data_IF_500765385002
#
_entry.id   IF_500765385002
#
_cell.length_a   1.000
_cell.length_b   1.000
_cell.length_c   1.000
_cell.angle_alpha   90.00
_cell.angle_beta   90.00
_cell.angle_gamma   90.00
#
_symmetry.space_group_name_H-M   'P 1'
#
loop_
_entity.id
_entity.type
_entity.pdbx_description
1 polymer ?
#
# COMPACT_ATOMS: atom_id res chain seq x y z
N UNK A 1 -6.25 -18.93 -8.93
CA UNK A 1 -4.57 -19.04 -8.25
C UNK A 1 -3.36 -18.39 -9.04
N UNK A 2 -2.73 -17.27 -9.09
CA UNK A 2 -1.23 -17.17 -9.43
C UNK A 2 -0.13 -16.90 -8.37
N UNK A 3 1.21 -17.07 -9.18
CA UNK A 3 2.26 -17.06 -8.39
C UNK A 3 2.95 -15.81 -9.08
N UNK A 4 3.67 -14.96 -8.10
CA UNK A 4 4.33 -13.84 -8.68
C UNK A 4 5.88 -13.92 -7.67
N UNK A 5 6.60 -13.51 -8.56
CA UNK A 5 8.07 -13.32 -8.17
C UNK A 5 8.73 -12.05 -8.49
N UNK A 6 9.56 -11.86 -7.74
CA UNK A 6 10.50 -10.46 -7.18
C UNK A 6 11.58 -10.96 -7.14
N UNK A 7 12.49 -9.53 -7.03
CA UNK A 7 14.09 -9.98 -6.56
C UNK A 7 14.15 -9.81 -5.14
N UNK A 8 13.10 -9.64 -4.65
CA UNK A 8 13.21 -9.36 -3.21
C UNK A 8 11.53 -9.39 -2.79
N UNK A 9 10.90 -10.40 -1.78
CA UNK A 9 10.15 -10.11 -0.89
C UNK A 9 10.21 -9.98 0.39
N UNK A 10 9.49 -8.76 0.85
CA UNK A 10 9.64 -8.26 2.32
C UNK A 10 8.53 -9.12 2.99
N UNK A 11 8.44 -9.44 4.44
CA UNK A 11 7.15 -10.04 5.19
C UNK A 11 7.39 -9.06 6.63
N UNK A 12 6.25 -8.98 7.08
CA UNK A 12 6.44 -8.35 8.80
C UNK A 12 7.45 -9.31 9.91
N UNK A 13 7.66 -10.43 9.71
CA UNK A 13 8.63 -11.35 10.09
C UNK A 13 9.38 -11.62 10.36
N UNK A 14 9.99 -11.85 8.64
CA UNK A 14 11.34 -12.17 8.27
C UNK A 14 12.54 -11.25 7.93
N UNK A 15 13.40 -11.76 7.79
CA UNK A 15 14.45 -11.14 7.23
C UNK A 15 14.10 -10.98 5.19
N UNK A 16 14.35 -9.75 4.54
CA UNK A 16 14.38 -10.24 3.03
C UNK A 16 14.50 -11.60 2.60
N UNK A 17 13.67 -11.83 1.86
CA UNK A 17 13.50 -13.32 0.90
C UNK A 17 14.11 -13.02 -0.29
N UNK A 18 15.31 -13.30 -0.80
CA UNK A 18 15.55 -13.03 -2.39
C UNK A 18 15.16 -14.29 -3.28
N UNK A 19 15.06 -13.28 -4.53
CA UNK A 19 13.98 -13.88 -5.68
C UNK A 19 13.09 -14.78 -5.15
N UNK A 20 12.58 -14.37 -4.08
CA UNK A 20 11.29 -14.65 -3.21
C UNK A 20 9.65 -15.00 -4.33
N UNK A 21 9.30 -16.10 -3.44
CA UNK A 21 7.37 -16.23 -4.83
C UNK A 21 6.49 -15.67 -3.49
N UNK A 22 5.32 -15.28 -4.18
CA UNK A 22 4.12 -15.44 -3.48
C UNK A 22 3.04 -15.56 -4.44
N UNK A 23 2.06 -16.39 -3.46
CA UNK A 23 0.74 -17.42 -4.18
C UNK A 23 -0.29 -16.95 -3.70
N UNK A 24 -1.14 -16.20 -4.76
CA UNK A 24 -2.11 -16.05 -4.27
C UNK A 24 -3.72 -16.74 -5.18
N UNK A 25 -4.89 -16.60 -4.33
CA UNK A 25 -5.85 -17.15 -4.66
C UNK A 25 -6.39 -16.26 -5.82
N UNK A 26 -7.55 -16.04 -6.21
CA UNK A 26 -8.13 -15.78 -6.89
C UNK A 26 -9.05 -14.06 -6.65
N UNK A 27 -9.12 -14.63 -5.38
CA UNK A 27 -9.76 -13.10 -4.39
C UNK A 27 -8.47 -12.19 -4.07
N UNK A 28 -7.28 -12.53 -4.11
CA UNK A 28 -5.68 -11.89 -3.74
C UNK A 28 -5.31 -12.28 -2.62
N UNK A 29 -5.82 -13.23 -1.92
CA UNK A 29 -5.33 -13.67 -0.30
C UNK A 29 -4.18 -14.51 -0.93
N UNK A 30 -3.02 -14.01 -0.05
CA UNK A 30 -1.80 -14.64 -0.29
C UNK A 30 -2.17 -16.00 0.66
N UNK A 31 -2.04 -17.49 -0.46
CA UNK A 31 -1.88 -18.26 0.20
C UNK A 31 -0.57 -19.25 0.89
N UNK A 32 0.99 -18.63 0.16
CA UNK A 32 2.31 -18.59 0.81
C UNK A 32 2.59 -17.93 0.37
N UNK A 33 4.27 -17.70 1.03
CA UNK A 33 5.57 -16.77 0.36
C UNK A 33 6.33 -17.81 0.33
N UNK A 34 7.06 -17.97 -0.41
CA UNK A 34 8.17 -19.21 -1.10
C UNK A 34 9.49 -18.30 -0.70
N UNK A 35 10.30 -18.45 -0.11
CA UNK A 35 11.74 -18.83 0.53
C UNK A 35 11.76 -19.94 -0.47
N UNK A 36 13.61 -19.35 -1.86
CA UNK A 36 13.86 -20.43 -2.41
C UNK A 36 14.85 -21.29 -1.97
N UNK A 37 15.04 -20.83 -1.05
CA UNK A 37 16.34 -22.03 -0.24
C UNK A 37 15.27 -23.38 0.85
N UNK A 38 13.72 -22.85 1.04
CA UNK A 38 13.32 -23.66 1.68
C UNK A 38 12.55 -24.56 0.30
N UNK A 39 12.74 -25.91 0.69
CA UNK A 39 11.91 -27.16 0.40
C UNK A 39 10.69 -27.33 0.61
N UNK A 40 10.08 -27.41 -0.51
CA UNK A 40 8.71 -27.17 -0.57
C UNK A 40 7.99 -29.28 -0.07
N UNK A 41 7.07 -29.11 0.77
CA UNK A 41 6.48 -30.87 0.82
C UNK A 41 5.99 -31.16 -0.98
N UNK A 42 6.17 -32.62 -1.30
CA UNK A 42 5.57 -33.42 -2.16
C UNK A 42 4.22 -32.90 -2.39
N UNK A 43 3.31 -32.44 -1.39
CA UNK A 43 2.05 -32.04 -1.62
C UNK A 43 1.62 -30.30 -2.50
N UNK A 44 2.91 -29.22 -1.63
CA UNK A 44 2.80 -28.02 -1.85
C UNK A 44 3.57 -28.43 -3.61
N UNK A 45 4.91 -28.70 -4.09
CA UNK A 45 4.90 -28.84 -5.16
C UNK A 45 4.04 -29.19 -6.24
N UNK A 46 3.34 -30.18 -5.56
CA UNK A 46 2.09 -30.69 -6.99
C UNK A 46 1.27 -29.83 -6.96
N UNK A 47 0.60 -28.93 -5.76
CA UNK A 47 -0.49 -27.71 -5.67
C UNK A 47 0.30 -26.66 -6.54
N UNK A 48 1.90 -26.33 -6.43
CA UNK A 48 2.11 -24.96 -7.07
C UNK A 48 2.82 -25.60 -8.14
N UNK A 49 3.00 -26.95 -9.01
CA UNK A 49 3.93 -27.02 -10.11
C UNK A 49 3.43 -26.32 -11.50
N UNK A 50 2.08 -25.82 -11.55
CA UNK A 50 1.51 -25.51 -13.00
C UNK A 50 1.26 -24.05 -12.75
N UNK A 51 1.28 -23.15 -11.84
CA UNK A 51 0.81 -22.28 -11.38
C UNK A 51 1.37 -20.73 -12.89
N UNK A 52 0.41 -19.87 -13.36
CA UNK A 52 0.88 -18.82 -14.11
C UNK A 52 2.06 -17.67 -13.21
N UNK A 53 3.35 -17.70 -13.93
CA UNK A 53 4.05 -17.13 -12.64
C UNK A 53 4.08 -15.77 -14.07
N UNK A 54 3.74 -14.77 -12.97
CA UNK A 54 4.67 -13.61 -13.22
C UNK A 54 5.78 -13.07 -12.34
N UNK A 55 6.56 -12.71 -12.73
CA UNK A 55 8.22 -11.79 -12.52
C UNK A 55 7.68 -10.18 -12.46
N UNK A 56 7.97 -10.08 -11.59
CA UNK A 56 8.15 -8.38 -11.14
C UNK A 56 9.68 -8.11 -11.45
N UNK A 57 9.89 -6.93 -11.31
CA UNK A 57 11.61 -6.00 -11.31
C UNK A 57 11.20 -5.20 -10.20
N UNK A 58 12.33 -5.69 -9.00
CA UNK A 58 12.47 -4.80 -7.83
C UNK A 58 11.78 -5.83 -6.82
N UNK A 59 11.15 -4.88 -5.62
CA UNK A 59 10.12 -5.71 -4.15
C UNK A 59 9.18 -5.58 -4.18
N UNK A 60 8.53 -6.84 -3.94
CA UNK A 60 7.26 -7.32 -3.04
C UNK A 60 7.06 -6.76 -1.84
N UNK A 61 6.39 -6.03 -1.47
CA UNK A 61 6.11 -5.87 0.33
C UNK A 61 4.70 -5.17 0.63
N UNK A 62 4.30 -5.76 1.66
CA UNK A 62 3.02 -5.48 2.37
C UNK A 62 2.56 -3.96 1.95
N UNK A 63 1.43 -3.61 1.99
CA UNK A 63 0.72 -2.78 1.55
C UNK A 63 1.09 -1.65 2.87
N UNK A 64 1.48 0.04 2.78
CA UNK A 64 1.69 0.24 3.92
C UNK A 64 0.20 0.86 4.37
N UNK A 65 -0.25 0.61 5.66
CA UNK A 65 -1.40 1.46 6.60
C UNK A 65 -1.33 2.48 6.78
N UNK A 66 -2.38 3.79 6.36
CA UNK A 66 -2.27 4.79 6.92
C UNK A 66 -3.60 5.01 7.52
N UNK A 67 -3.17 4.88 9.12
CA UNK A 67 -4.20 4.07 10.42
C UNK A 67 -4.99 5.88 10.91
N UNK A 68 -4.44 6.98 10.37
CA UNK A 68 -4.74 8.47 10.74
C UNK A 68 -4.61 9.75 9.20
N UNK A 69 -5.77 9.97 8.57
CA UNK A 69 -5.91 10.54 7.56
C UNK A 69 -7.58 11.74 7.72
N UNK A 70 -6.85 12.85 7.60
CA UNK A 70 -8.30 14.05 7.69
C UNK A 70 -8.61 13.92 6.39
N UNK A 71 -9.34 13.23 5.80
CA UNK A 71 -9.16 13.65 3.99
C UNK A 71 -10.40 14.16 4.00
N UNK A 72 -11.26 15.14 4.70
CA UNK A 72 -12.24 16.21 5.03
C UNK A 72 -11.52 18.12 4.83
N UNK A 73 -10.37 17.72 4.78
CA UNK A 73 -8.93 18.58 5.32
C UNK A 73 -8.21 18.78 3.70
N UNK A 74 -8.36 17.45 2.85
CA UNK A 74 -7.70 17.27 1.61
C UNK A 74 -7.48 18.90 0.82
N UNK A 75 -9.22 19.70 0.77
CA UNK A 75 -8.90 21.16 0.04
C UNK A 75 -8.40 22.40 0.46
N UNK A 76 -7.23 22.25 1.85
CA UNK A 76 -6.57 22.77 2.33
C UNK A 76 -5.22 22.81 1.93
N UNK A 77 -4.76 21.89 1.29
CA UNK A 77 -3.80 21.23 0.76
C UNK A 77 -2.85 22.63 -0.14
N UNK A 78 -1.49 23.27 0.75
CA UNK A 78 -0.98 24.38 -0.37
C UNK A 78 -1.52 25.63 0.66
N UNK A 79 -2.52 25.70 1.12
CA UNK A 79 -3.13 27.11 1.65
C UNK A 79 -2.82 27.01 3.10
N UNK A 80 -2.56 26.76 3.80
CA UNK A 80 -1.94 27.03 5.28
C UNK A 80 -0.13 26.90 5.39
N UNK A 81 0.29 28.05 5.65
CA UNK A 81 1.57 28.66 5.71
C UNK A 81 2.20 27.44 6.96
N UNK A 82 3.15 26.98 6.42
CA UNK A 82 4.05 25.86 7.01
C UNK A 82 5.01 26.93 8.39
N UNK A 83 5.46 26.11 9.40
CA UNK A 83 6.47 26.77 10.27
C UNK A 83 5.74 27.99 11.34
N UNK A 84 4.66 28.00 11.38
CA UNK A 84 4.14 28.71 12.32
C UNK A 84 3.11 28.60 13.59
N UNK A 85 3.97 27.13 14.17
CA UNK A 85 3.28 26.18 15.32
C UNK A 85 1.55 25.98 15.08
N UNK A 86 1.17 25.07 15.69
CA UNK A 86 0.13 24.75 16.22
C UNK A 86 -1.26 25.78 16.01
N UNK A 87 -1.19 26.50 16.79
CA UNK A 87 -2.09 27.69 17.20
C UNK A 87 -2.54 27.99 16.10
N UNK A 88 -1.22 28.33 15.58
CA UNK A 88 -1.77 29.18 14.08
C UNK A 88 -2.30 28.32 12.53
N UNK A 89 -1.72 26.92 13.18
CA UNK A 89 -2.36 26.16 12.26
C UNK A 89 -3.68 25.64 12.55
N UNK A 90 -4.04 26.10 13.65
CA UNK A 90 -5.77 25.93 13.96
C UNK A 90 -6.31 26.88 13.79
N UNK A 91 -6.30 28.18 14.04
CA UNK A 91 -6.88 29.37 13.48
C UNK A 91 -7.05 29.43 11.74
N UNK A 92 -6.07 28.85 10.82
CA UNK A 92 -5.74 28.84 9.71
C UNK A 92 -6.78 27.90 9.14
N UNK A 93 -7.00 26.77 9.84
CA UNK A 93 -8.09 25.61 9.43
C UNK A 93 -9.22 25.96 9.80
N UNK A 94 -9.64 26.74 11.19
CA UNK A 94 -11.20 27.63 11.33
C UNK A 94 -11.34 28.67 10.16
N UNK A 95 -10.94 29.19 9.39
CA UNK A 95 -10.86 30.55 9.01
C UNK A 95 -10.92 29.54 6.82
N UNK A 96 -10.20 28.78 6.75
CA UNK A 96 -10.52 28.07 5.53
C UNK A 96 -10.73 26.87 5.00
N UNK A 97 -11.78 26.41 6.60
CA UNK A 97 -12.44 24.97 6.25
C UNK A 97 -14.01 25.01 5.15
N UNK A 98 -14.27 26.52 5.25
CA UNK A 98 -15.69 26.42 4.43
C UNK A 98 -15.48 26.61 3.41
N UNK A 99 -15.88 25.76 2.56
CA UNK A 99 -14.99 25.43 0.99
C UNK A 99 -17.05 24.96 0.80
N UNK A 100 -17.17 24.95 -0.96
CA UNK A 100 -18.17 24.22 -1.22
C UNK A 100 -17.55 22.57 -1.11
N UNK A 101 -19.36 21.93 -0.83
CA UNK A 101 -19.26 20.58 -0.51
C UNK A 101 -18.71 19.66 -1.31
N UNK A 102 -18.23 19.97 -2.38
CA UNK A 102 -18.30 18.99 -4.17
C UNK A 102 -16.73 19.73 -4.11
N UNK A 103 -15.94 21.01 -3.71
CA UNK A 103 -14.60 20.86 -3.77
C UNK A 103 -13.71 20.76 -2.80
N UNK A 104 -14.79 19.72 -1.66
CA UNK A 104 -14.03 18.99 -0.80
C UNK A 104 -14.23 18.10 -0.98
N UNK A 105 -15.26 17.41 -1.63
CA UNK A 105 -15.29 15.83 -1.86
C UNK A 105 -14.48 15.68 -3.06
N UNK A 106 -14.08 16.38 -3.76
CA UNK A 106 -13.27 16.05 -5.08
C UNK A 106 -11.76 16.28 -4.58
N UNK A 107 -11.40 16.70 -3.79
CA UNK A 107 -10.06 16.93 -3.08
C UNK A 107 -10.18 16.08 -1.79
N UNK A 108 -10.58 15.23 -1.56
CA UNK A 108 -10.74 14.24 -0.55
C UNK A 108 -10.33 13.07 -1.74
N UNK A 109 -11.67 12.75 -2.64
CA UNK A 109 -10.83 11.78 -3.78
C UNK A 109 -9.73 11.83 -4.48
N UNK A 110 -9.40 13.00 -4.26
CA UNK A 110 -8.33 12.99 -5.42
C UNK A 110 -6.84 12.43 -3.96
N UNK A 111 -6.63 12.98 -3.06
CA UNK A 111 -6.17 13.04 -1.86
C UNK A 111 -5.86 10.84 -1.82
N UNK A 112 -6.88 10.34 -1.81
CA UNK A 112 -7.47 9.22 -1.52
C UNK A 112 -6.78 8.29 -2.64
N UNK A 113 -6.50 8.42 -3.76
CA UNK A 113 -6.20 8.22 -5.05
C UNK A 113 -4.39 8.03 -4.89
N UNK A 114 -4.37 9.29 -4.65
CA UNK A 114 -2.66 9.74 -4.34
C UNK A 114 -1.97 8.67 -3.20
N UNK A 115 -2.60 8.42 -2.11
CA UNK A 115 -2.20 7.85 -1.39
C UNK A 115 -2.26 6.07 -2.00
N UNK A 116 -3.26 5.92 -2.26
CA UNK A 116 -3.16 4.59 -3.04
C UNK A 116 -2.32 3.82 -4.18
N UNK A 117 -1.78 5.05 -5.08
CA UNK A 117 -0.79 5.29 -5.87
C UNK A 117 0.29 5.12 -5.55
N UNK A 118 0.77 5.24 -4.09
CA UNK A 118 1.96 5.55 -2.99
C UNK A 118 2.16 4.56 -2.25
N UNK A 119 1.30 3.54 -2.59
CA UNK A 119 1.36 2.18 -1.24
C UNK A 119 0.97 2.31 -0.38
#
# INVERSE_FOLDING_TARGET
MKKFTADYVLTSQNSQIKNGSVIVDDEGKILKVLDPEVVLSAAEEKAFANLSSEKLSGVICPGFINTHCHLELSHLKGKIPAGKGLIAFIKNVQQHRKADESEVLEAAAKADAEMRENG
#
